data_IF_022205040407
#
_entry.id   IF_022205040407
#
_cell.length_a   1.000
_cell.length_b   1.000
_cell.length_c   1.000
_cell.angle_alpha   90.00
_cell.angle_beta   90.00
_cell.angle_gamma   90.00
#
_symmetry.space_group_name_H-M   'P 1'
#
loop_
_entity.id
_entity.type
_entity.pdbx_description
1 polymer ?
#
# COMPACT_ATOMS: atom_id res chain seq x y z
N UNK A 1 17.60 71.33 -45.45
CA UNK A 1 17.62 70.27 -46.08
C UNK A 1 18.43 69.43 -44.74
N UNK A 2 17.41 68.99 -43.57
CA UNK A 2 17.59 67.70 -42.73
C UNK A 2 17.85 66.41 -43.46
N UNK A 3 19.00 66.00 -43.40
CA UNK A 3 18.81 64.10 -43.96
C UNK A 3 18.64 63.56 -42.25
N UNK A 4 17.60 62.68 -42.13
CA UNK A 4 17.52 62.10 -41.31
C UNK A 4 18.28 60.47 -41.74
N UNK A 5 19.24 59.94 -40.93
CA UNK A 5 19.73 58.73 -41.14
C UNK A 5 19.46 57.83 -40.61
N UNK A 6 18.50 56.70 -40.92
CA UNK A 6 18.49 55.04 -40.01
C UNK A 6 19.38 54.44 -39.99
N UNK A 7 19.47 53.98 -38.67
CA UNK A 7 20.82 53.01 -38.03
C UNK A 7 19.85 52.00 -38.26
N UNK A 8 20.11 50.52 -38.94
CA UNK A 8 19.43 49.54 -39.17
C UNK A 8 20.53 48.58 -37.28
N UNK A 9 19.86 48.56 -36.39
CA UNK A 9 20.39 47.43 -35.65
C UNK A 9 19.51 46.23 -36.15
N UNK A 10 20.95 45.07 -36.59
CA UNK A 10 20.75 43.99 -36.23
C UNK A 10 20.56 43.03 -35.17
N UNK A 11 19.26 42.56 -34.87
CA UNK A 11 18.71 41.62 -33.73
C UNK A 11 19.48 40.45 -34.12
N UNK A 12 20.64 39.69 -33.71
CA UNK A 12 20.85 38.69 -33.41
C UNK A 12 20.03 37.73 -32.68
N UNK A 13 19.14 36.68 -32.88
CA UNK A 13 18.22 36.05 -32.53
C UNK A 13 19.39 34.74 -32.18
N UNK A 14 19.93 34.71 -30.47
CA UNK A 14 20.42 33.70 -29.75
C UNK A 14 19.65 32.37 -29.69
N UNK A 15 19.13 31.29 -30.26
CA UNK A 15 18.20 30.09 -29.77
C UNK A 15 19.20 29.39 -28.93
N UNK A 16 19.06 29.59 -27.70
CA UNK A 16 19.32 28.99 -26.68
C UNK A 16 18.27 27.78 -26.41
N UNK A 17 19.02 26.51 -26.95
CA UNK A 17 17.86 25.20 -27.37
C UNK A 17 19.05 24.71 -25.84
N UNK A 18 18.67 24.65 -24.66
CA UNK A 18 18.96 23.94 -23.81
C UNK A 18 18.35 22.84 -23.51
N UNK A 19 18.30 21.96 -24.29
CA UNK A 19 17.75 20.70 -24.13
C UNK A 19 18.27 20.33 -22.50
N UNK A 20 17.18 20.11 -21.37
CA UNK A 20 17.39 19.64 -20.33
C UNK A 20 17.27 18.30 -20.30
N UNK A 21 18.26 17.55 -19.33
CA UNK A 21 18.46 16.51 -19.54
C UNK A 21 17.51 15.43 -18.36
N UNK A 22 16.93 14.65 -19.11
CA UNK A 22 15.73 14.00 -18.66
C UNK A 22 15.85 13.75 -17.34
N UNK A 23 14.87 14.48 -16.60
CA UNK A 23 14.57 14.21 -15.10
C UNK A 23 14.91 12.73 -14.32
N UNK A 24 15.98 12.36 -14.12
CA UNK A 24 16.33 11.02 -13.07
C UNK A 24 14.85 10.96 -12.34
N UNK A 25 14.21 9.57 -13.16
CA UNK A 25 13.19 8.86 -12.49
C UNK A 25 13.70 8.29 -10.86
N UNK A 26 12.60 9.50 -9.72
CA UNK A 26 13.01 9.00 -8.51
C UNK A 26 13.78 7.86 -7.99
N UNK A 27 15.01 8.23 -7.70
CA UNK A 27 15.88 6.83 -7.21
C UNK A 27 15.03 6.62 -5.84
N UNK A 28 14.81 5.02 -6.26
CA UNK A 28 13.75 4.50 -4.59
C UNK A 28 14.53 5.13 -3.91
N UNK A 29 13.62 5.53 -2.27
CA UNK A 29 14.55 6.21 -1.43
C UNK A 29 14.85 4.78 -0.67
N UNK A 30 15.82 5.20 -0.13
CA UNK A 30 16.41 3.68 0.71
C UNK A 30 15.37 3.55 2.13
N UNK A 31 14.99 2.21 1.91
CA UNK A 31 13.52 2.15 3.41
C UNK A 31 14.46 2.42 4.23
N UNK A 32 13.73 3.45 5.57
CA UNK A 32 14.19 2.95 7.16
C UNK A 32 14.05 1.32 7.44
N UNK A 33 14.95 0.71 7.67
CA UNK A 33 14.97 -0.39 8.37
C UNK A 33 14.07 -0.88 9.44
N UNK A 34 13.21 -1.85 9.02
CA UNK A 34 12.31 -2.22 10.24
C UNK A 34 12.68 -2.50 11.49
N UNK A 35 11.69 -2.54 12.40
CA UNK A 35 12.59 -2.87 13.76
C UNK A 35 13.41 -4.33 13.31
N UNK A 36 14.84 -3.63 14.36
CA UNK A 36 15.64 -4.86 14.46
C UNK A 36 14.94 -6.49 15.17
N UNK A 37 14.55 -7.54 14.49
CA UNK A 37 14.28 -7.99 15.12
C UNK A 37 13.08 -9.54 14.43
N UNK A 38 12.06 -8.53 13.89
CA UNK A 38 10.74 -9.16 13.27
C UNK A 38 11.23 -10.48 12.40
N UNK A 39 10.36 -11.35 12.51
CA UNK A 39 10.85 -12.89 11.12
C UNK A 39 10.85 -12.73 10.25
N UNK A 40 10.78 -11.37 9.52
CA UNK A 40 10.91 -11.22 7.77
C UNK A 40 11.77 -9.97 7.61
N UNK A 41 12.77 -9.54 8.81
CA UNK A 41 13.67 -8.82 8.59
C UNK A 41 14.66 -9.03 7.69
N UNK A 42 15.43 -8.91 6.93
CA UNK A 42 16.63 -8.96 5.85
C UNK A 42 15.57 -10.31 5.03
N UNK A 43 14.61 -10.64 4.89
CA UNK A 43 14.10 -11.68 4.47
C UNK A 43 14.35 -11.73 2.88
N UNK A 44 14.49 -12.24 1.66
CA UNK A 44 14.75 -12.14 -0.08
C UNK A 44 13.82 -12.16 0.16
N UNK A 45 13.12 -11.69 -1.46
CA UNK A 45 11.81 -11.63 -2.40
C UNK A 45 11.16 -13.06 -2.30
N UNK A 46 12.34 -14.19 -2.86
CA UNK A 46 12.32 -15.74 -2.70
C UNK A 46 11.57 -16.18 -1.70
N UNK A 47 11.86 -15.32 -0.41
CA UNK A 47 11.98 -15.96 1.15
C UNK A 47 10.53 -16.10 1.22
N UNK A 48 10.10 -14.60 0.76
CA UNK A 48 8.62 -14.08 1.19
C UNK A 48 7.73 -14.82 -0.01
N UNK A 49 7.97 -14.91 -1.11
CA UNK A 49 6.73 -15.23 -2.25
C UNK A 49 6.45 -16.49 -2.17
N UNK A 50 7.07 -17.50 -1.14
CA UNK A 50 6.19 -18.65 -1.18
C UNK A 50 5.69 -18.52 0.31
N UNK A 51 5.33 -17.19 0.71
CA UNK A 51 4.26 -17.36 2.42
C UNK A 51 2.63 -17.15 1.16
N UNK A 52 1.64 -17.57 2.59
CA UNK A 52 0.06 -17.13 2.34
C UNK A 52 -0.19 -16.25 4.00
N UNK A 53 -1.14 -15.39 3.93
CA UNK A 53 -1.68 -15.37 4.93
C UNK A 53 -3.05 -15.25 4.81
N UNK A 54 -3.66 -15.69 6.60
CA UNK A 54 -4.74 -16.03 6.49
C UNK A 54 -5.23 -15.39 7.73
N UNK A 55 -6.22 -14.20 7.55
CA UNK A 55 -6.71 -13.70 8.27
C UNK A 55 -8.04 -14.26 8.70
N UNK A 56 -7.93 -14.48 10.16
CA UNK A 56 -9.50 -15.43 10.90
C UNK A 56 -10.14 -13.99 11.54
N UNK A 57 -11.72 -13.79 10.43
CA UNK A 57 -12.08 -12.75 10.67
C UNK A 57 -13.49 -13.33 11.65
N UNK A 58 -13.98 -12.64 11.85
CA UNK A 58 -15.13 -12.94 12.99
C UNK A 58 -16.40 -13.35 11.78
N UNK A 59 -16.17 -13.19 10.82
CA UNK A 59 -17.52 -13.55 9.63
C UNK A 59 -16.75 -14.73 8.95
N UNK A 60 -15.30 -15.18 8.79
CA UNK A 60 -15.07 -16.49 8.44
C UNK A 60 -13.21 -15.74 7.61
N UNK A 61 -12.26 -17.02 7.42
CA UNK A 61 -11.60 -16.72 6.59
C UNK A 61 -10.82 -16.04 5.53
N UNK A 62 -10.41 -14.97 5.62
CA UNK A 62 -9.53 -14.22 4.21
C UNK A 62 -8.40 -14.71 4.15
N UNK A 63 -7.90 -15.61 2.59
CA UNK A 63 -6.91 -16.25 2.64
C UNK A 63 -5.82 -15.29 1.43
N UNK A 64 -4.78 -15.24 1.20
CA UNK A 64 -3.97 -14.24 0.66
C UNK A 64 -2.63 -15.03 -0.05
N UNK A 65 -2.56 -14.98 -1.02
CA UNK A 65 -1.05 -14.96 -1.43
C UNK A 65 0.15 -13.63 -1.66
N UNK A 66 0.95 -13.50 -0.87
CA UNK A 66 1.83 -12.32 -1.01
C UNK A 66 2.84 -12.82 -2.37
N UNK A 67 2.97 -11.10 -2.65
CA UNK A 67 3.37 -10.82 -4.53
C UNK A 67 5.07 -9.95 -3.72
N UNK A 68 5.80 -10.36 -3.19
CA UNK A 68 7.08 -9.87 -2.49
C UNK A 68 8.05 -9.01 -3.74
N UNK A 69 7.64 -9.70 -4.95
CA UNK A 69 8.02 -9.03 -6.69
C UNK A 69 7.99 -7.57 -6.50
N UNK A 70 6.50 -7.60 -6.57
CA UNK A 70 6.06 -5.68 -6.94
C UNK A 70 6.17 -5.17 -5.95
N UNK A 71 6.29 -5.52 -4.59
CA UNK A 71 6.17 -4.87 -3.82
C UNK A 71 7.34 -5.24 -2.25
N UNK A 72 8.42 -5.36 -2.31
CA UNK A 72 8.71 -6.30 -1.41
C UNK A 72 8.71 -5.68 0.32
N UNK A 73 9.11 -4.15 0.21
CA UNK A 73 8.62 -3.88 1.76
C UNK A 73 7.07 -3.53 2.04
N UNK A 74 6.61 -3.32 1.50
CA UNK A 74 4.95 -3.34 1.37
C UNK A 74 4.58 -5.17 2.29
N UNK A 75 5.24 -6.07 1.53
CA UNK A 75 4.99 -7.30 1.69
C UNK A 75 6.20 -7.67 3.25
N UNK A 76 6.76 -7.22 3.28
CA UNK A 76 7.71 -7.21 4.23
C UNK A 76 7.03 -7.04 5.58
N UNK A 77 6.34 -5.98 5.57
CA UNK A 77 5.73 -5.20 6.59
C UNK A 77 4.40 -6.02 7.01
N UNK A 78 4.10 -6.21 5.80
CA UNK A 78 2.65 -6.83 6.30
C UNK A 78 2.79 -8.44 7.08
N UNK A 79 3.83 -8.74 6.71
CA UNK A 79 4.65 -10.35 6.91
C UNK A 79 4.75 -10.49 8.00
N UNK A 80 5.86 -9.21 8.39
CA UNK A 80 6.02 -8.74 9.73
C UNK A 80 5.08 -8.22 10.54
N UNK A 81 3.60 -7.94 10.71
CA UNK A 81 2.47 -7.29 11.10
C UNK A 81 1.61 -8.78 11.56
N UNK A 82 1.77 -9.43 10.51
CA UNK A 82 1.27 -11.16 11.09
C UNK A 82 1.72 -11.95 11.47
N UNK A 83 3.18 -12.05 11.51
CA UNK A 83 3.80 -12.83 12.15
C UNK A 83 3.85 -12.45 13.38
N UNK A 84 3.95 -11.40 13.74
CA UNK A 84 4.09 -11.04 15.49
C UNK A 84 3.10 -10.39 15.92
N UNK A 85 1.72 -10.73 15.45
CA UNK A 85 0.06 -11.12 15.83
C UNK A 85 0.22 -9.00 16.02
N UNK A 86 0.67 -8.27 15.15
CA UNK A 86 0.21 -6.82 15.47
C UNK A 86 -0.92 -6.48 14.93
N UNK A 87 -1.36 -7.67 13.84
CA UNK A 87 -3.07 -7.25 13.36
C UNK A 87 -4.04 -7.99 14.25
N UNK A 88 -3.71 -8.92 15.02
CA UNK A 88 -4.48 -9.84 16.05
C UNK A 88 -5.77 -8.69 16.74
N UNK A 89 -6.64 -8.63 16.77
CA UNK A 89 -7.86 -8.36 17.28
C UNK A 89 -8.12 -6.53 16.65
N UNK A 90 -7.20 -6.66 15.77
CA UNK A 90 -7.61 -5.02 15.22
C UNK A 90 -8.80 -5.35 14.13
N UNK A 91 -9.19 -4.07 13.14
CA UNK A 91 -10.84 -4.10 12.79
C UNK A 91 -10.58 -3.68 10.95
N UNK A 92 -11.78 -4.51 10.41
CA UNK A 92 -11.60 -3.44 9.45
C UNK A 92 -12.28 -2.45 9.49
N UNK A 93 -11.80 -0.93 9.63
CA UNK A 93 -11.98 0.47 10.17
C UNK A 93 -12.64 0.84 9.19
N UNK A 94 -12.33 1.46 8.04
CA UNK A 94 -13.04 1.75 6.68
C UNK A 94 -13.22 0.94 6.10
N UNK A 95 -14.59 0.92 5.32
CA UNK A 95 -15.57 0.70 4.07
C UNK A 95 -15.89 1.27 3.44
N UNK A 96 -15.47 1.33 1.92
CA UNK A 96 -15.86 2.20 1.13
C UNK A 96 -16.68 1.21 -0.24
N UNK A 97 -18.00 1.35 0.21
CA UNK A 97 -19.42 0.34 -0.47
C UNK A 97 -18.83 0.01 -1.87
N UNK A 98 -18.74 -0.79 -2.51
CA UNK A 98 -18.61 -1.18 -3.97
C UNK A 98 -16.96 -0.81 -4.38
N UNK A 99 -15.97 -0.39 -3.49
CA UNK A 99 -14.80 -0.06 -3.70
C UNK A 99 -13.56 -1.13 -2.70
N UNK A 100 -13.87 -0.83 -1.55
CA UNK A 100 -12.72 -0.99 -0.82
C UNK A 100 -12.91 -1.52 0.83
N UNK A 101 -12.52 -2.95 1.36
CA UNK A 101 -12.05 -2.78 2.99
C UNK A 101 -11.05 -2.23 3.57
N UNK A 102 -10.83 -2.17 4.25
CA UNK A 102 -9.32 -1.41 4.86
C UNK A 102 -9.22 -1.84 6.57
N UNK A 103 -8.15 -2.23 6.69
CA UNK A 103 -7.38 -2.88 7.62
C UNK A 103 -6.51 -2.32 7.90
N UNK A 104 -5.40 -2.75 8.93
CA UNK A 104 -4.26 -1.91 9.71
C UNK A 104 -3.96 -1.08 10.26
N UNK A 105 -5.07 -0.60 10.86
CA UNK A 105 -5.50 0.44 12.22
C UNK A 105 -5.34 -0.25 13.07
N UNK A 106 -4.18 -0.11 13.85
CA UNK A 106 -3.93 -1.13 15.18
C UNK A 106 -3.99 -0.19 16.40
N UNK A 107 -4.94 0.10 16.25
CA UNK A 107 -5.67 1.58 17.09
C UNK A 107 -6.94 0.75 17.67
N UNK A 108 -7.04 0.15 16.60
CA UNK A 108 -8.48 -1.17 17.08
C UNK A 108 -8.16 -2.14 17.46
N UNK A 109 -7.07 -2.56 17.45
CA UNK A 109 -6.60 -3.59 18.37
C UNK A 109 -6.96 -3.43 20.08
N UNK A 110 -7.54 -4.53 20.44
CA UNK A 110 -7.48 -5.02 22.08
C UNK A 110 -6.23 -5.23 22.82
N UNK A 111 -5.13 -5.18 21.46
CA UNK A 111 -3.90 -5.38 22.55
C UNK A 111 -3.14 -3.65 21.81
N UNK A 112 -3.83 -2.92 21.37
CA UNK A 112 -3.16 -1.32 21.56
C UNK A 112 -2.04 -1.06 22.80
N UNK A 113 -0.70 -0.95 22.28
CA UNK A 113 0.10 -0.75 22.84
C UNK A 113 1.02 0.48 22.55
N UNK A 114 2.36 0.84 22.78
CA UNK A 114 3.14 2.06 22.80
C UNK A 114 4.11 1.42 21.15
N UNK A 115 4.40 -0.15 21.38
CA UNK A 115 4.76 -1.07 20.35
C UNK A 115 3.93 -0.99 19.09
N UNK A 116 2.73 -1.13 19.30
CA UNK A 116 1.89 -1.14 18.09
C UNK A 116 1.88 0.40 17.63
N UNK A 117 1.82 1.62 18.73
CA UNK A 117 1.78 2.85 17.92
C UNK A 117 3.33 3.52 17.10
N UNK A 118 4.37 2.77 17.42
CA UNK A 118 6.03 2.72 17.12
C UNK A 118 6.11 2.27 15.34
N UNK A 119 5.28 0.99 15.40
CA UNK A 119 4.82 0.29 13.75
C UNK A 119 4.05 1.12 13.08
N UNK A 120 2.90 1.74 13.46
CA UNK A 120 1.80 2.61 12.51
C UNK A 120 2.88 3.74 12.13
N UNK A 121 3.84 4.83 13.20
CA UNK A 121 4.69 5.48 12.67
C UNK A 121 5.91 5.28 11.65
N UNK A 122 6.56 3.91 11.31
CA UNK A 122 7.20 3.33 10.45
C UNK A 122 6.75 3.54 9.22
N UNK A 123 7.05 4.65 8.17
CA UNK A 123 6.62 5.12 6.85
C UNK A 123 7.69 3.75 6.01
N UNK A 124 6.65 3.65 4.83
CA UNK A 124 7.44 2.64 4.06
C UNK A 124 7.26 3.71 2.80
N UNK A 125 8.22 3.27 1.97
CA UNK A 125 8.70 3.85 0.36
C UNK A 125 7.74 3.25 -0.31
N UNK A 126 7.43 4.28 -1.49
CA UNK A 126 6.08 4.25 -2.51
C UNK A 126 6.76 3.16 -3.42
N UNK A 127 5.96 1.65 -3.36
CA UNK A 127 6.15 0.89 -4.36
C UNK A 127 5.12 1.00 -5.24
N UNK A 128 5.46 1.51 -6.69
CA UNK A 128 4.37 1.14 -7.72
C UNK A 128 4.99 0.68 -8.49
N UNK A 129 3.85 -0.71 -8.84
CA UNK A 129 4.53 -1.89 -9.61
C UNK A 129 3.49 -1.75 -11.09
N UNK A 130 3.51 -2.75 -11.80
CA UNK A 130 2.75 -3.13 -12.51
C UNK A 130 1.61 -4.00 -12.59
N UNK A 131 1.26 -5.01 -11.48
CA UNK A 131 0.28 -5.04 -10.60
C UNK A 131 -1.08 -4.49 -11.32
N UNK A 132 -2.33 -5.19 -11.82
CA UNK A 132 -3.49 -3.97 -12.11
C UNK A 132 -4.76 -4.06 -10.67
N UNK A 133 -4.68 -3.29 -10.36
CA UNK A 133 -5.58 -2.84 -9.13
C UNK A 133 -7.13 -3.78 -9.53
N UNK A 134 -7.34 -4.91 -9.71
CA UNK A 134 -8.36 -5.81 -9.89
C UNK A 134 -9.13 -6.12 -8.58
N UNK A 135 -10.11 -6.39 -8.59
CA UNK A 135 -10.95 -7.62 -7.43
C UNK A 135 -9.92 -8.22 -6.72
N UNK A 136 -9.74 -8.38 -5.49
CA UNK A 136 -9.20 -9.45 -4.97
C UNK A 136 -7.44 -8.99 -4.57
N UNK A 137 -6.97 -7.92 -5.26
CA UNK A 137 -6.14 -7.30 -4.90
C UNK A 137 -5.89 -6.12 -3.46
N UNK A 138 -4.91 -6.79 -2.86
CA UNK A 138 -4.10 -6.48 -1.57
C UNK A 138 -2.96 -5.10 -2.06
N UNK A 139 -3.64 -4.02 -1.50
CA UNK A 139 -2.61 -2.87 -1.42
C UNK A 139 -2.34 -1.99 -0.01
N UNK A 140 -1.19 -1.45 -0.23
CA UNK A 140 -0.90 -0.42 1.51
C UNK A 140 -2.03 0.79 0.62
N UNK A 141 -2.23 0.90 1.87
CA UNK A 141 -3.13 2.46 1.65
C UNK A 141 -2.13 3.48 2.59
N UNK A 142 -2.12 4.48 2.17
CA UNK A 142 -1.66 6.00 2.58
C UNK A 142 -2.17 6.89 1.98
N UNK A 143 -1.68 8.46 2.45
CA UNK A 143 -2.36 9.32 2.07
C UNK A 143 -1.77 9.72 1.30
N UNK A 144 -2.27 11.23 0.31
CA UNK A 144 -1.58 11.89 -1.01
C UNK A 144 -0.05 12.22 -0.86
N UNK A 145 0.37 12.37 0.57
CA UNK A 145 2.26 12.38 0.44
C UNK A 145 2.78 10.98 0.60
N UNK A 146 4.17 11.27 -0.85
CA UNK A 146 4.73 10.04 -0.90
C UNK A 146 5.23 9.47 0.30
N UNK A 147 5.49 8.39 0.18
CA UNK A 147 6.33 7.53 0.88
C UNK A 147 5.55 7.51 2.65
N UNK A 148 4.21 7.50 2.51
CA UNK A 148 3.21 7.59 3.73
C UNK A 148 2.80 7.03 3.92
N UNK A 149 2.74 5.60 3.54
CA UNK A 149 2.00 4.25 3.54
C UNK A 149 2.86 3.86 5.04
N UNK A 150 2.37 2.69 5.88
CA UNK A 150 2.52 2.60 7.48
C UNK A 150 2.29 0.85 7.44
N UNK A 151 1.44 0.77 8.42
CA UNK A 151 0.55 -0.41 8.70
C UNK A 151 -0.88 -0.87 7.96
N UNK A 152 -1.49 0.24 7.50
CA UNK A 152 -2.49 0.38 7.01
C UNK A 152 -2.73 -0.45 5.60
N UNK A 153 -3.77 -1.41 5.08
CA UNK A 153 -3.80 -1.94 4.19
C UNK A 153 -5.58 -2.10 3.34
N UNK A 154 -5.25 -2.19 2.19
CA UNK A 154 -6.54 -2.35 1.53
C UNK A 154 -7.03 -3.47 0.46
N UNK A 155 -8.63 -4.05 0.65
CA UNK A 155 -8.85 -5.22 -0.39
C UNK A 155 -9.60 -4.97 -1.50
N UNK A 156 -9.69 -4.74 -2.97
CA UNK A 156 -10.58 -4.28 -3.44
C UNK A 156 -11.43 -5.44 -3.76
N UNK A 157 -13.18 -4.78 -3.54
CA UNK A 157 -14.14 -5.74 -4.24
C UNK A 157 -14.29 -5.73 -5.69
N UNK A 158 -13.73 -4.14 -5.96
CA UNK A 158 -14.27 -3.77 -7.69
C UNK A 158 -12.57 -3.40 -8.59
N UNK A 159 -12.78 -3.25 -9.80
CA UNK A 159 -11.36 -2.78 -10.03
C UNK A 159 -10.98 -1.36 -10.27
N UNK A 160 -10.20 -0.97 -10.00
CA UNK A 160 -9.48 0.61 -9.67
C UNK A 160 -8.56 0.80 -10.29
N UNK A 161 -8.71 0.93 -11.53
CA UNK A 161 -7.62 1.46 -12.79
C UNK A 161 -6.94 2.73 -12.43
N UNK A 162 -7.59 3.65 -11.77
CA UNK A 162 -6.91 4.80 -11.40
C UNK A 162 -5.51 4.50 -9.99
N UNK A 163 -5.56 3.68 -9.36
CA UNK A 163 -4.77 2.79 -8.55
C UNK A 163 -3.22 2.75 -9.13
N UNK A 164 -3.48 2.24 -10.12
CA UNK A 164 -2.41 1.59 -11.20
C UNK A 164 -0.94 2.60 -11.25
N UNK A 165 -0.14 1.84 -10.93
CA UNK A 165 1.38 2.45 -10.85
C UNK A 165 1.16 3.66 -10.00
N UNK A 166 0.44 3.71 -8.90
CA UNK A 166 0.11 4.81 -8.00
C UNK A 166 0.51 3.64 -6.24
N UNK A 167 -0.17 3.01 -6.41
CA UNK A 167 -0.44 2.41 -4.74
C UNK A 167 0.69 0.92 -5.06
N UNK A 168 1.71 0.57 -3.71
CA UNK A 168 1.46 -0.65 -3.53
C UNK A 168 1.12 -1.93 -3.89
N UNK A 169 0.92 -2.51 -4.91
CA UNK A 169 0.27 -3.54 -4.63
C UNK A 169 0.68 -5.17 -3.81
N UNK A 170 0.68 -5.71 -2.87
CA UNK A 170 1.39 -7.04 -2.42
C UNK A 170 1.01 -8.09 -2.78
N UNK A 171 0.44 -8.07 -2.52
CA UNK A 171 -0.93 -9.57 -2.23
C UNK A 171 -2.27 -9.39 -2.94
N UNK A 172 -2.78 -10.69 -3.11
CA UNK A 172 -4.07 -11.11 -3.84
C UNK A 172 -4.85 -12.31 -2.85
N UNK A 173 -6.41 -11.93 -2.87
CA UNK A 173 -6.84 -12.81 -2.19
C UNK A 173 -7.34 -14.22 -3.03
N UNK A 174 -6.52 -14.95 -2.19
CA UNK A 174 -6.73 -16.59 -2.92
C UNK A 174 -8.15 -17.70 -2.81
N UNK A 175 -8.81 -17.17 -1.39
CA UNK A 175 -9.96 -17.71 -0.92
C UNK A 175 -10.36 -16.85 0.40
N UNK A 176 -11.78 -16.52 0.08
CA UNK A 176 -12.81 -16.18 1.27
C UNK A 176 -12.89 -14.42 0.67
N UNK A 177 -13.21 -14.21 -0.43
CA UNK A 177 -13.79 -13.10 -1.43
C UNK A 177 -15.06 -12.99 -0.93
N UNK A 178 -16.09 -13.84 -0.79
CA UNK A 178 -17.36 -13.96 -0.77
C UNK A 178 -17.38 -13.29 1.12
N UNK A 179 -16.58 -13.42 2.31
CA UNK A 179 -16.22 -12.99 3.79
C UNK A 179 -15.53 -11.24 3.14
N UNK A 180 -14.95 -10.82 2.13
CA UNK A 180 -14.73 -9.86 1.86
C UNK A 180 -15.78 -8.81 1.41
N UNK A 181 -16.62 -9.56 0.50
CA UNK A 181 -18.00 -9.25 0.34
C UNK A 181 -18.76 -8.75 1.24
N UNK A 182 -18.92 -9.52 2.32
CA UNK A 182 -19.86 -9.64 3.41
C UNK A 182 -19.78 -8.33 4.14
N UNK A 183 -18.20 -8.52 4.55
CA UNK A 183 -17.57 -6.88 4.82
C UNK A 183 -17.92 -5.44 3.94
N UNK A 184 -17.74 -5.34 2.75
CA UNK A 184 -17.95 -4.56 1.93
C UNK A 184 -19.53 -4.06 2.29
N UNK A 185 -20.21 -5.35 2.33
CA UNK A 185 -22.15 -4.62 2.15
C UNK A 185 -22.52 -4.71 3.84
N UNK A 186 -21.70 -4.99 4.90
CA UNK A 186 -21.99 -4.26 6.20
C UNK A 186 -22.26 -2.56 6.41
N UNK A 187 -23.23 -2.19 7.25
CA UNK A 187 -23.71 -0.85 7.12
C UNK A 187 -23.01 0.18 7.63
N UNK A 188 -22.63 1.19 7.09
CA UNK A 188 -21.72 2.50 7.65
C UNK A 188 -22.53 3.89 7.89
N UNK A 189 -21.62 4.30 8.59
CA UNK A 189 -22.08 6.15 8.73
C UNK A 189 -20.94 6.29 7.85
N UNK A 190 -21.13 6.86 6.33
CA UNK A 190 -20.14 7.46 5.60
C UNK A 190 -19.11 6.34 5.05
N UNK A 191 -17.55 6.15 5.76
CA UNK A 191 -16.96 5.18 5.05
C UNK A 191 -16.77 4.02 6.76
N UNK A 192 -17.23 4.42 7.36
CA UNK A 192 -17.14 3.55 9.07
C UNK A 192 -18.41 2.85 8.94
N UNK A 193 -17.42 1.53 9.78
CA UNK A 193 -18.85 0.59 9.96
C UNK A 193 -19.36 0.81 10.64
N UNK A 194 -20.72 0.62 11.09
CA UNK A 194 -21.34 0.62 12.31
C UNK A 194 -21.15 -0.77 13.47
N UNK A 195 -20.41 -1.48 12.49
CA UNK A 195 -19.99 -2.72 13.61
C UNK A 195 -18.62 -3.34 12.58
N UNK A 196 -17.23 -2.57 13.24
CA UNK A 196 -16.64 -2.98 12.25
C UNK A 196 -15.84 -4.52 12.46
N UNK A 197 -15.72 -5.21 11.38
CA UNK A 197 -15.47 -6.60 11.59
C UNK A 197 -14.22 -6.94 11.80
N UNK A 198 -14.26 -7.73 13.22
CA UNK A 198 -12.83 -8.07 14.04
C UNK A 198 -11.97 -9.52 13.01
N UNK A 199 -10.49 -8.84 13.08
CA UNK A 199 -9.51 -10.05 12.83
C UNK A 199 -9.24 -10.82 14.35
N UNK A 200 -9.67 -11.94 14.39
CA UNK A 200 -9.73 -12.45 15.76
C UNK A 200 -7.85 -12.70 15.48
N UNK A 201 -7.48 -13.32 14.20
CA UNK A 201 -5.99 -13.84 14.51
C UNK A 201 -5.74 -13.41 12.65
N UNK A 202 -4.27 -13.48 12.76
CA UNK A 202 -3.84 -13.52 11.50
C UNK A 202 -2.51 -13.97 12.00
N UNK A 203 -2.29 -15.04 10.74
CA UNK A 203 -1.49 -16.11 10.32
C UNK A 203 -0.42 -16.54 9.08
N UNK A 204 0.91 -16.63 9.10
CA UNK A 204 1.73 -16.82 8.36
C UNK A 204 1.81 -18.42 7.72
N UNK A 205 1.32 -18.91 6.40
CA UNK A 205 1.96 -20.28 5.98
C UNK A 205 2.30 -20.51 4.79
N UNK A 206 3.57 -21.06 4.94
CA UNK A 206 3.62 -21.29 3.51
C UNK A 206 2.30 -21.61 2.41
N UNK A 207 2.32 -21.44 1.36
CA UNK A 207 0.84 -21.05 0.21
C UNK A 207 1.14 -23.10 0.03
N UNK A 208 -0.17 -23.34 -0.04
CA UNK A 208 -0.88 -25.09 -0.05
C UNK A 208 -0.73 -24.56 -1.51
N UNK A 209 -0.19 -25.58 -2.23
CA UNK A 209 -0.17 -26.17 -3.65
C UNK A 209 -1.71 -26.53 -4.01
#
# INVERSE_FOLDING_TARGET
>A
MVAIGFAFTTVKAQSNNQIEPPKKANARAAATPAPAGDPFDGATVEKMAGQCVTLETELGPIEMAIMPENAPEAARTFLNLTATGALDTSTFSRVVKGFVIQGGNLQTSEKWSEALAKRMSHKLPDEPGLVKHVRGIVSMARTDEPNSATTHFFILVAPAPHLDSKFAAFGTVTRGMEIVDAINQAPVDGDKPDKPVKINRAVVSPCKK
#
